data_IF_026814495606
#
_entry.id   IF_026814495606
#
_cell.length_a   1.000
_cell.length_b   1.000
_cell.length_c   1.000
_cell.angle_alpha   90.00
_cell.angle_beta   90.00
_cell.angle_gamma   90.00
#
_symmetry.space_group_name_H-M   'P 1'
#
loop_
_entity.id
_entity.type
_entity.pdbx_description
1 polymer ?
#
# COMPACT_ATOMS: atom_id res chain seq x y z
N UNK A 1 -14.01 -19.58 0.47
CA UNK A 1 -14.39 -18.91 -1.13
C UNK A 1 -13.72 -20.45 -2.32
N UNK A 2 -12.55 -21.19 -1.63
CA UNK A 2 -12.09 -21.45 -2.84
C UNK A 2 -13.16 -22.88 -3.67
N UNK A 3 -14.05 -23.18 -3.04
CA UNK A 3 -14.86 -24.14 -3.96
C UNK A 3 -15.87 -23.44 -4.91
N UNK A 4 -16.21 -22.20 -4.28
CA UNK A 4 -16.87 -21.31 -5.51
C UNK A 4 -15.87 -20.82 -6.91
N UNK A 5 -14.81 -20.56 -6.46
CA UNK A 5 -13.78 -19.95 -7.11
C UNK A 5 -13.84 -21.67 -8.40
N UNK A 6 -13.62 -22.66 -7.61
CA UNK A 6 -13.41 -23.78 -8.82
C UNK A 6 -14.58 -23.79 -9.43
N UNK A 7 -16.07 -23.97 -8.78
CA UNK A 7 -16.77 -23.85 -9.50
C UNK A 7 -17.22 -22.80 -11.15
N UNK A 8 -16.62 -21.45 -10.60
CA UNK A 8 -17.19 -20.70 -11.69
C UNK A 8 -16.11 -20.77 -12.50
N UNK A 9 -14.81 -21.13 -12.55
CA UNK A 9 -14.12 -21.61 -13.29
C UNK A 9 -14.24 -22.86 -14.00
N UNK A 10 -14.69 -24.01 -13.37
CA UNK A 10 -15.16 -25.00 -14.33
C UNK A 10 -16.23 -24.91 -15.34
N UNK A 11 -16.99 -23.74 -14.90
CA UNK A 11 -18.39 -23.15 -15.40
C UNK A 11 -18.40 -21.86 -16.24
N UNK A 12 -17.75 -21.79 -17.07
CA UNK A 12 -17.48 -20.32 -17.75
C UNK A 12 -18.79 -19.71 -18.16
N UNK A 13 -19.26 -18.81 -17.64
CA UNK A 13 -20.62 -18.37 -17.82
C UNK A 13 -20.84 -17.75 -19.23
N UNK A 14 -21.89 -17.39 -20.08
CA UNK A 14 -21.78 -17.39 -21.24
C UNK A 14 -21.61 -15.68 -21.40
N UNK A 15 -20.93 -15.64 -22.84
CA UNK A 15 -21.22 -14.22 -23.02
C UNK A 15 -21.54 -13.20 -23.01
N UNK A 16 -22.76 -13.32 -23.36
CA UNK A 16 -24.06 -12.69 -23.03
C UNK A 16 -24.95 -11.99 -21.77
N UNK A 17 -23.81 -12.75 -21.20
CA UNK A 17 -25.13 -12.88 -19.67
C UNK A 17 -24.11 -11.59 -18.98
N UNK A 18 -24.56 -10.05 -18.35
CA UNK A 18 -23.35 -9.38 -17.85
C UNK A 18 -23.29 -10.10 -16.55
N UNK A 19 -21.66 -10.07 -15.73
CA UNK A 19 -20.87 -10.61 -15.33
C UNK A 19 -21.94 -10.21 -13.69
N UNK A 20 -22.67 -11.08 -13.04
CA UNK A 20 -22.76 -10.89 -11.52
C UNK A 20 -21.89 -10.81 -10.58
N UNK A 21 -22.52 -10.03 -9.39
CA UNK A 21 -21.16 -9.45 -8.38
C UNK A 21 -20.03 -10.54 -8.38
N UNK A 22 -18.78 -9.63 -8.14
CA UNK A 22 -17.91 -10.50 -7.65
C UNK A 22 -17.49 -11.23 -6.69
N UNK A 23 -17.92 -11.19 -5.67
CA UNK A 23 -18.91 -12.09 -4.23
C UNK A 23 -19.07 -13.27 -4.83
N UNK A 24 -20.49 -13.25 -5.50
CA UNK A 24 -20.70 -14.73 -6.23
C UNK A 24 -20.04 -15.67 -6.31
N UNK A 25 -18.89 -15.01 -7.29
CA UNK A 25 -17.58 -15.83 -8.15
C UNK A 25 -16.44 -16.34 -6.93
N UNK A 26 -16.77 -15.99 -5.76
CA UNK A 26 -15.73 -15.94 -4.67
C UNK A 26 -14.72 -15.28 -4.94
N UNK A 27 -14.63 -14.44 -6.03
CA UNK A 27 -13.08 -13.32 -6.24
C UNK A 27 -13.56 -12.55 -5.03
N UNK A 28 -12.26 -12.16 -4.65
CA UNK A 28 -12.12 -11.27 -3.74
C UNK A 28 -12.02 -9.53 -4.23
N UNK A 29 -13.06 -8.94 -3.25
CA UNK A 29 -13.32 -7.43 -4.00
C UNK A 29 -12.11 -6.84 -3.71
N UNK A 30 -11.12 -6.78 -4.37
CA UNK A 30 -10.29 -6.01 -4.28
C UNK A 30 -10.07 -4.57 -5.22
N UNK A 31 -11.25 -4.99 -5.82
CA UNK A 31 -11.43 -3.62 -6.69
C UNK A 31 -12.76 -2.66 -6.10
N UNK A 32 -13.41 -2.83 -4.17
CA UNK A 32 -14.19 -1.77 -3.66
C UNK A 32 -13.05 -0.62 -3.56
N UNK A 33 -13.99 0.51 -4.24
CA UNK A 33 -13.23 1.89 -3.93
C UNK A 33 -13.68 2.33 -2.12
N UNK A 34 -14.55 1.87 -1.78
CA UNK A 34 -15.09 2.31 -0.64
C UNK A 34 -14.69 1.35 0.86
N UNK A 35 -14.10 2.13 1.83
CA UNK A 35 -13.62 1.42 3.04
C UNK A 35 -14.53 1.55 3.77
N UNK A 36 -15.22 0.89 4.86
CA UNK A 36 -15.82 1.07 5.83
C UNK A 36 -14.73 1.54 7.04
N UNK A 37 -15.28 1.89 8.28
CA UNK A 37 -14.41 2.44 9.20
C UNK A 37 -13.19 1.37 9.87
N UNK A 38 -13.65 0.29 10.20
CA UNK A 38 -13.31 -0.77 10.87
C UNK A 38 -12.65 -1.36 10.07
N UNK A 39 -12.21 -1.17 8.27
CA UNK A 39 -11.28 -2.20 7.46
C UNK A 39 -10.33 -1.59 7.99
N UNK A 40 -9.26 -2.67 7.64
CA UNK A 40 -7.64 -2.44 7.60
C UNK A 40 -6.95 -1.58 6.13
N UNK A 41 -6.44 -0.27 6.45
CA UNK A 41 -5.57 -0.17 5.40
C UNK A 41 -4.13 0.09 6.22
N UNK A 42 -3.25 -0.42 4.80
CA UNK A 42 -1.82 0.11 5.45
C UNK A 42 -1.45 0.94 4.52
N UNK A 43 -0.55 1.77 5.42
CA UNK A 43 -0.14 3.38 5.15
C UNK A 43 1.51 2.60 5.17
N UNK A 44 2.32 3.99 4.08
CA UNK A 44 3.56 4.21 4.57
C UNK A 44 3.87 5.75 5.03
N UNK A 45 4.73 5.51 6.17
CA UNK A 45 5.17 6.83 6.59
C UNK A 45 6.81 6.98 6.66
N UNK A 46 7.43 8.01 5.34
CA UNK A 46 8.17 8.20 5.28
C UNK A 46 8.69 9.70 6.27
N UNK A 47 9.48 9.85 7.13
CA UNK A 47 10.05 10.90 7.34
C UNK A 47 10.91 12.14 6.15
N UNK A 48 9.72 13.30 6.67
CA UNK A 48 10.28 14.37 5.63
C UNK A 48 11.74 15.35 5.97
N UNK A 49 12.85 14.45 5.87
CA UNK A 49 14.08 14.75 6.16
C UNK A 49 14.39 16.06 4.91
N UNK A 50 13.84 17.30 5.01
CA UNK A 50 13.68 18.57 3.80
C UNK A 50 15.36 18.90 4.16
N UNK A 51 15.94 18.66 2.70
CA UNK A 51 17.23 18.95 2.62
C UNK A 51 19.15 18.38 3.05
N UNK A 52 19.09 17.00 1.66
CA UNK A 52 20.50 16.96 2.16
C UNK A 52 21.20 18.26 1.06
N UNK A 53 22.12 18.63 1.05
CA UNK A 53 22.67 19.70 0.44
C UNK A 53 23.78 19.22 -0.68
N UNK A 54 23.20 18.17 -0.97
CA UNK A 54 24.19 17.15 -1.91
C UNK A 54 23.49 16.72 -3.55
N UNK A 55 22.22 16.98 -3.48
CA UNK A 55 21.07 16.36 -4.45
C UNK A 55 20.61 17.06 -5.37
N UNK A 56 20.92 18.59 -5.52
CA UNK A 56 20.64 19.51 -6.77
C UNK A 56 21.55 19.59 -7.36
N UNK A 57 21.83 18.06 -8.02
CA UNK A 57 22.82 17.69 -9.20
C UNK A 57 21.69 17.08 -9.88
N UNK A 58 21.05 17.12 -10.79
CA UNK A 58 20.54 16.88 -12.15
C UNK A 58 20.48 15.11 -12.50
N UNK A 59 19.15 14.65 -13.14
CA UNK A 59 18.51 14.04 -13.51
C UNK A 59 19.79 14.10 -15.10
N UNK A 60 20.71 12.92 -14.68
CA UNK A 60 21.20 12.05 -15.83
C UNK A 60 21.27 10.59 -15.60
N UNK A 61 21.08 9.74 -16.62
CA UNK A 61 20.42 8.34 -16.40
C UNK A 61 22.09 7.62 -15.97
N UNK A 62 22.18 7.27 -15.04
CA UNK A 62 23.12 6.10 -14.93
C UNK A 62 22.51 5.23 -13.68
N UNK A 63 22.22 3.81 -13.91
CA UNK A 63 21.70 2.83 -13.13
C UNK A 63 22.94 2.30 -12.22
N UNK A 64 22.74 2.98 -10.77
CA UNK A 64 23.85 2.37 -9.75
C UNK A 64 22.80 2.30 -8.41
N UNK A 65 22.63 1.06 -8.29
CA UNK A 65 21.47 0.08 -7.04
C UNK A 65 21.88 0.83 -5.76
N UNK A 66 23.09 1.08 -5.27
CA UNK A 66 24.08 1.34 -3.99
C UNK A 66 23.62 3.11 -3.44
N UNK A 67 22.90 3.34 -4.36
CA UNK A 67 22.54 4.76 -4.41
C UNK A 67 20.68 5.41 -3.42
N UNK A 68 20.43 4.73 -3.00
CA UNK A 68 19.27 4.60 -2.33
C UNK A 68 19.36 5.36 -0.49
N UNK A 69 19.95 6.07 -0.47
CA UNK A 69 20.05 6.65 0.92
C UNK A 69 18.86 6.17 1.19
N UNK A 70 18.85 5.35 2.32
CA UNK A 70 17.40 4.89 3.36
C UNK A 70 16.71 6.29 3.69
N UNK A 71 15.79 6.12 2.74
CA UNK A 71 14.18 6.55 3.27
C UNK A 71 13.94 5.92 4.39
N UNK A 72 13.62 6.85 5.75
CA UNK A 72 13.31 6.21 7.09
C UNK A 72 11.60 5.89 6.51
N UNK A 73 11.22 5.18 6.36
CA UNK A 73 10.02 4.29 5.49
C UNK A 73 9.69 3.86 6.64
N UNK A 74 8.27 3.38 7.31
CA UNK A 74 7.64 2.64 8.10
C UNK A 74 6.71 2.34 8.29
N UNK A 75 5.94 1.32 7.80
CA UNK A 75 4.32 0.65 7.89
C UNK A 75 3.70 0.57 8.33
N UNK A 76 2.46 0.73 8.50
CA UNK A 76 1.38 0.54 9.42
C UNK A 76 0.38 0.35 9.08
N UNK A 77 -0.17 -0.52 9.98
CA UNK A 77 -2.06 -1.40 9.36
C UNK A 77 -2.85 -0.56 10.17
N UNK A 78 -3.61 0.19 9.79
CA UNK A 78 -4.50 0.69 10.73
C UNK A 78 -6.12 0.51 10.45
N UNK A 79 -6.92 0.96 11.29
CA UNK A 79 -8.62 1.11 10.82
C UNK A 79 -8.59 1.95 9.99
N UNK A 80 -9.56 2.19 8.82
CA UNK A 80 -9.89 3.41 8.08
C UNK A 80 -10.35 4.60 9.12
N UNK A 81 -11.33 4.26 9.70
CA UNK A 81 -11.30 5.57 10.79
C UNK A 81 -10.58 5.87 11.40
N UNK A 82 -9.26 5.67 11.17
CA UNK A 82 -8.14 6.01 11.97
C UNK A 82 -7.70 7.86 11.20
N UNK A 83 -7.75 9.08 12.38
CA UNK A 83 -7.49 10.47 11.81
C UNK A 83 -5.92 10.84 11.37
N UNK A 84 -5.78 11.70 11.20
CA UNK A 84 -4.45 12.62 11.04
C UNK A 84 -3.74 12.86 12.12
N UNK A 85 -5.08 13.55 13.06
CA UNK A 85 -5.08 13.60 14.48
C UNK A 85 -4.02 12.49 15.61
N UNK A 86 -4.52 11.31 14.64
CA UNK A 86 -4.36 10.20 15.69
C UNK A 86 -3.11 9.59 15.28
N UNK A 87 -2.58 9.78 13.98
CA UNK A 87 -1.40 10.09 13.49
C UNK A 87 -0.19 10.71 13.82
N UNK A 88 -0.77 11.51 13.89
CA UNK A 88 0.17 12.67 14.57
C UNK A 88 0.70 12.90 16.13
N UNK A 89 -0.26 12.26 17.03
CA UNK A 89 -0.07 11.88 18.42
C UNK A 89 0.56 10.60 18.66
N UNK A 90 0.14 9.71 17.87
CA UNK A 90 1.10 8.18 17.73
C UNK A 90 2.73 8.69 17.12
N UNK A 91 3.10 9.12 16.24
CA UNK A 91 4.56 9.81 16.33
C UNK A 91 5.01 10.46 17.31
N UNK A 92 3.94 11.11 17.96
CA UNK A 92 4.90 12.32 18.93
C UNK A 92 4.99 11.27 20.08
N UNK A 93 3.96 10.09 20.59
CA UNK A 93 4.59 9.39 21.72
C UNK A 93 5.57 8.25 21.32
N UNK A 94 5.69 7.94 19.94
CA UNK A 94 6.44 6.69 19.70
C UNK A 94 7.88 7.11 19.57
N UNK A 95 8.17 8.23 19.20
CA UNK A 95 9.52 9.43 19.16
C UNK A 95 9.36 9.99 20.09
N UNK A 96 8.75 10.05 21.48
CA UNK A 96 9.05 11.00 22.49
C UNK A 96 9.33 12.93 22.26
N UNK A 97 8.63 12.93 21.15
CA UNK A 97 8.26 14.42 20.71
C UNK A 97 7.91 15.43 21.78
N UNK A 98 8.80 16.39 22.03
CA UNK A 98 8.00 17.40 23.17
C UNK A 98 7.20 18.20 22.75
N UNK A 99 6.24 19.17 23.03
CA UNK A 99 5.11 19.84 22.94
C UNK A 99 5.08 20.91 21.89
N UNK A 100 6.61 21.36 22.16
CA UNK A 100 7.43 22.44 21.09
C UNK A 100 7.57 22.23 19.96
N UNK A 101 8.21 20.83 19.68
CA UNK A 101 7.34 20.70 18.19
C UNK A 101 6.46 20.26 17.87
N UNK A 102 6.44 20.95 16.38
CA UNK A 102 5.02 20.68 16.03
C UNK A 102 5.11 19.48 14.75
N UNK A 103 4.24 18.34 14.56
CA UNK A 103 4.21 17.61 13.53
C UNK A 103 3.17 17.74 12.97
N UNK A 104 3.52 17.82 11.57
CA UNK A 104 2.66 17.97 10.19
C UNK A 104 2.58 17.00 9.74
N UNK A 105 1.16 16.20 8.56
CA UNK A 105 1.67 14.69 7.83
C UNK A 105 0.71 15.17 6.75
N UNK A 106 1.62 14.71 5.52
CA UNK A 106 1.63 15.31 3.84
C UNK A 106 1.06 14.24 3.31
N UNK A 107 0.35 14.83 2.33
CA UNK A 107 0.78 13.62 1.58
C UNK A 107 0.88 14.11 0.07
N UNK A 108 1.60 13.88 -0.60
CA UNK A 108 2.31 15.14 -1.84
C UNK A 108 2.99 16.48 -0.99
N UNK A 109 2.69 16.94 -1.48
CA UNK A 109 2.79 18.65 -1.32
C UNK A 109 1.82 19.10 -0.09
N UNK A 110 0.70 18.49 0.64
CA UNK A 110 -0.45 19.45 1.05
C UNK A 110 -0.37 18.30 2.26
N UNK A 111 -0.20 19.87 3.46
CA UNK A 111 -0.64 19.20 4.69
C UNK A 111 -2.08 18.65 4.96
N UNK A 112 -1.86 17.74 5.52
CA UNK A 112 -3.42 16.93 5.72
C UNK A 112 -3.86 17.37 7.54
N UNK A 113 -5.27 17.91 7.18
CA UNK A 113 -6.01 18.44 8.06
C UNK A 113 -6.19 17.30 9.52
N UNK A 114 -6.24 17.44 10.47
CA UNK A 114 -6.60 16.48 11.67
C UNK A 114 -7.83 15.76 11.75
N UNK A 115 -8.76 16.10 11.51
CA UNK A 115 -10.21 15.54 11.41
C UNK A 115 -10.02 14.52 10.18
N UNK A 116 -8.99 14.75 9.24
CA UNK A 116 -9.15 13.82 7.87
C UNK A 116 -9.35 12.14 8.31
N UNK A 117 -9.79 11.21 7.72
CA UNK A 117 -9.79 9.95 8.48
C UNK A 117 -8.96 9.25 7.08
N UNK A 118 -8.22 7.80 7.58
CA UNK A 118 -7.67 7.19 6.36
C UNK A 118 -8.16 6.86 5.59
N UNK A 119 -9.99 7.04 5.51
CA UNK A 119 -11.01 6.56 4.28
C UNK A 119 -11.28 8.05 3.74
N UNK A 120 -11.29 8.98 4.37
CA UNK A 120 -11.02 10.17 3.64
C UNK A 120 -9.94 10.43 2.93
N UNK A 121 -8.71 10.38 3.14
CA UNK A 121 -7.61 10.52 2.40
C UNK A 121 -7.65 9.18 1.36
N UNK A 122 -8.05 8.07 1.65
CA UNK A 122 -8.00 7.05 0.37
C UNK A 122 -8.52 7.55 -0.84
N UNK A 123 -10.38 7.86 -0.37
CA UNK A 123 -11.15 8.66 -1.36
C UNK A 123 -10.74 9.83 -1.79
N UNK A 124 -10.20 10.72 -1.22
CA UNK A 124 -9.99 12.06 -1.95
C UNK A 124 -8.50 11.94 -2.72
N UNK A 125 -7.54 11.20 -2.41
CA UNK A 125 -6.44 10.82 -3.23
C UNK A 125 -6.81 9.97 -4.42
N UNK A 126 -8.08 9.11 -4.26
CA UNK A 126 -8.51 8.31 -5.41
C UNK A 126 -7.48 7.01 -5.13
N UNK A 127 -6.88 6.61 -3.69
CA UNK A 127 -5.63 5.67 -3.47
C UNK A 127 -6.40 4.65 -3.48
N UNK A 128 -6.05 3.70 -4.87
CA UNK A 128 -6.40 2.46 -5.66
C UNK A 128 -5.82 1.77 -4.86
N UNK A 129 -6.58 0.71 -3.79
CA UNK A 129 -5.44 -0.88 -3.43
C UNK A 129 -4.93 -1.28 -5.02
N UNK A 130 -3.27 -0.98 -4.81
CA UNK A 130 -2.50 -1.59 -5.57
C UNK A 130 -1.98 -2.82 -4.34
N UNK A 131 -3.60 -3.49 -4.62
CA UNK A 131 -2.95 -5.26 -4.40
C UNK A 131 -2.46 -5.78 -5.80
N UNK A 132 -1.34 -5.19 -5.77
CA UNK A 132 -0.56 -6.09 -6.35
C UNK A 132 -0.57 -7.46 -5.38
N UNK A 133 -1.07 -8.78 -6.40
CA UNK A 133 -1.27 -9.85 -6.49
C UNK A 133 -0.15 -10.48 -5.56
N UNK A 134 0.47 -10.05 -3.80
CA UNK A 134 1.09 -10.68 -3.30
C UNK A 134 0.57 -12.05 -3.34
N UNK A 135 1.04 -13.09 -4.23
CA UNK A 135 0.90 -14.45 -3.72
C UNK A 135 1.13 -14.82 -2.65
N UNK A 136 0.47 -15.65 -1.67
CA UNK A 136 0.85 -16.26 -0.86
C UNK A 136 2.55 -16.93 -0.85
N UNK A 137 3.03 -16.32 -0.17
CA UNK A 137 4.42 -16.90 -0.25
C UNK A 137 4.53 -19.08 -0.37
N UNK A 138 4.74 -19.52 -1.10
CA UNK A 138 4.55 -20.75 -1.22
C UNK A 138 5.42 -21.50 -0.45
N UNK A 139 5.87 -21.15 0.28
CA UNK A 139 6.88 -21.72 1.47
C UNK A 139 7.83 -21.93 1.47
N UNK A 140 7.53 -21.93 0.23
CA UNK A 140 9.68 -22.15 -0.91
C UNK A 140 10.19 -21.11 -0.35
N UNK A 141 11.69 -21.01 0.36
CA UNK A 141 12.68 -20.07 0.30
C UNK A 141 13.10 -20.33 -1.23
N UNK A 142 12.82 -19.47 -2.24
CA UNK A 142 14.02 -19.52 -3.06
C UNK A 142 14.92 -19.11 -2.81
N UNK A 143 16.09 -19.38 -2.14
CA UNK A 143 17.43 -18.80 -2.44
C UNK A 143 18.05 -19.35 -3.47
N UNK A 144 18.49 -18.73 -4.44
CA UNK A 144 19.96 -18.66 -5.13
C UNK A 144 20.45 -17.63 -5.09
N UNK A 145 22.43 -17.97 -5.16
CA UNK A 145 23.60 -17.68 -4.74
C UNK A 145 23.17 -15.90 -3.66
N UNK A 146 22.51 -16.10 -2.61
CA UNK A 146 22.45 -15.80 -1.68
C UNK A 146 21.35 -14.67 -1.87
N UNK A 147 20.60 -14.26 -2.74
CA UNK A 147 19.68 -13.47 -3.12
C UNK A 147 18.18 -13.96 -3.23
N UNK A 148 17.21 -13.47 -2.62
CA UNK A 148 15.76 -13.58 -2.82
C UNK A 148 15.79 -13.84 -4.11
N UNK A 149 15.53 -14.49 -4.65
CA UNK A 149 14.71 -14.50 -6.61
C UNK A 149 13.39 -14.62 -6.51
N UNK A 150 12.72 -13.72 -7.05
CA UNK A 150 11.41 -13.40 -7.38
C UNK A 150 11.06 -14.90 -7.98
N UNK A 151 9.51 -15.36 -8.15
CA UNK A 151 9.19 -16.47 -8.63
C UNK A 151 9.28 -16.20 -10.24
N UNK A 152 10.11 -16.69 -11.17
CA UNK A 152 10.11 -16.77 -12.64
C UNK A 152 8.66 -17.49 -12.83
N UNK A 153 7.75 -16.40 -13.19
CA UNK A 153 7.17 -16.78 -14.45
C UNK A 153 7.26 -16.63 -15.42
N UNK A 154 7.60 -17.89 -16.01
CA UNK A 154 7.74 -18.79 -17.44
C UNK A 154 6.22 -18.23 -18.15
N UNK A 155 6.41 -17.22 -18.85
CA UNK A 155 5.21 -17.02 -19.67
C UNK A 155 5.08 -18.18 -20.82
N UNK A 156 4.84 -19.04 -21.08
CA UNK A 156 3.86 -19.76 -21.78
C UNK A 156 3.25 -19.23 -23.23
N UNK A 157 3.43 -18.58 -23.93
CA UNK A 157 2.90 -18.90 -25.43
C UNK A 157 3.33 -20.26 -26.08
#
# INVERSE_FOLDING_TARGET
MKRRRDFYAAYPIDKDRPPGPSEDRGNEDHDRLIYTEDEKISLELELFAGFNPSEHLESTADSDPDKLKEKDIRYLLCPAGVCVGHLKKFVRLKFDIPKKYKIDVYHSDEPLKDDLTLMDIAYIYTWRRLGGIIKPNDGQCHLSNGIYTESSTQVRG
#
